data_IF_470611511912
#
_entry.id   IF_470611511912
#
_cell.length_a   1.000
_cell.length_b   1.000
_cell.length_c   1.000
_cell.angle_alpha   90.00
_cell.angle_beta   90.00
_cell.angle_gamma   90.00
#
_symmetry.space_group_name_H-M   'P 1'
#
loop_
_entity.id
_entity.type
_entity.pdbx_description
1 polymer ?
#
# COMPACT_ATOMS: atom_id res chain seq x y z
N UNK A 1 -75.59 36.06 24.95
CA UNK A 1 -75.77 34.79 25.86
C UNK A 1 -74.54 33.95 26.08
N UNK A 2 -73.98 33.55 26.99
CA UNK A 2 -73.46 34.43 28.15
C UNK A 2 -71.88 33.79 28.61
N UNK A 3 -70.84 34.59 28.73
CA UNK A 3 -69.43 34.49 29.80
C UNK A 3 -69.77 33.66 30.75
N UNK A 4 -69.07 33.42 31.87
CA UNK A 4 -67.10 33.92 31.54
C UNK A 4 -66.05 33.52 32.65
N UNK A 5 -65.24 33.80 33.07
CA UNK A 5 -64.48 33.66 33.96
C UNK A 5 -63.08 32.47 34.19
N UNK A 6 -61.90 32.64 34.37
CA UNK A 6 -61.17 33.84 35.01
C UNK A 6 -59.70 33.70 34.78
N UNK A 7 -58.52 34.06 35.28
CA UNK A 7 -58.06 34.84 36.19
C UNK A 7 -56.84 33.32 37.09
N UNK A 8 -55.62 33.46 37.28
CA UNK A 8 -54.39 35.04 36.96
C UNK A 8 -53.17 34.12 37.19
N UNK A 9 -51.91 34.11 36.32
CA UNK A 9 -51.31 35.20 36.84
C UNK A 9 -50.27 34.88 38.27
N UNK A 10 -48.84 34.86 38.10
CA UNK A 10 -47.83 35.04 39.06
C UNK A 10 -47.40 33.66 40.17
N UNK A 11 -46.25 33.68 40.59
CA UNK A 11 -44.87 34.23 40.46
C UNK A 11 -44.26 32.96 41.43
N UNK A 12 -42.87 32.81 40.71
CA UNK A 12 -41.49 32.89 41.92
C UNK A 12 -40.94 31.37 41.93
N UNK A 13 -39.78 30.95 41.45
CA UNK A 13 -38.41 30.60 42.25
C UNK A 13 -38.45 29.91 43.45
N UNK A 14 -37.65 28.74 43.40
CA UNK A 14 -36.64 28.77 44.89
C UNK A 14 -36.20 27.33 44.28
N UNK A 15 -34.50 27.64 44.17
CA UNK A 15 -33.72 26.97 44.34
C UNK A 15 -33.63 25.81 45.73
N UNK A 16 -33.07 24.12 45.55
CA UNK A 16 -32.59 23.94 46.53
C UNK A 16 -31.96 22.44 46.39
N UNK A 17 -30.68 21.97 46.67
CA UNK A 17 -29.91 20.63 46.63
C UNK A 17 -29.43 20.40 48.00
N UNK A 18 -28.94 19.61 48.53
CA UNK A 18 -28.89 17.57 48.34
C UNK A 18 -29.14 17.50 49.88
N UNK A 19 -29.20 15.64 49.97
CA UNK A 19 -27.82 15.42 50.30
C UNK A 19 -27.07 14.30 50.56
N UNK A 20 -26.11 14.01 50.40
CA UNK A 20 -25.74 12.24 49.99
C UNK A 20 -25.87 11.76 51.11
N UNK A 21 -26.13 10.68 50.99
CA UNK A 21 -25.59 9.64 51.87
C UNK A 21 -24.48 8.36 51.88
N UNK A 22 -23.58 8.08 52.05
CA UNK A 22 -22.69 7.06 52.13
C UNK A 22 -23.65 5.54 52.58
N UNK A 23 -23.26 4.37 51.91
CA UNK A 23 -23.07 2.98 52.98
C UNK A 23 -22.97 1.68 52.09
N UNK A 24 -21.47 1.26 52.62
CA UNK A 24 -21.61 0.11 52.84
C UNK A 24 -21.66 -1.06 51.26
N UNK A 25 -20.34 -1.49 50.86
CA UNK A 25 -19.45 -2.57 50.86
C UNK A 25 -20.52 -4.54 51.69
N UNK A 26 -21.05 -4.73 50.43
CA UNK A 26 -21.09 -6.57 51.09
C UNK A 26 -20.68 -7.39 49.75
N UNK A 27 -19.79 -8.00 50.80
CA UNK A 27 -18.91 -9.57 49.80
C UNK A 27 -19.90 -9.97 49.53
N UNK A 28 -19.99 -10.61 48.33
CA UNK A 28 -20.66 -12.36 48.33
C UNK A 28 -19.42 -13.40 47.75
N UNK A 29 -19.07 -13.86 48.94
CA UNK A 29 -18.83 -15.47 48.62
C UNK A 29 -19.33 -16.64 48.40
N UNK A 30 -19.15 -17.32 47.24
CA UNK A 30 -19.24 -18.38 47.01
C UNK A 30 -18.03 -19.16 45.93
N UNK A 31 -17.86 -20.18 46.79
CA UNK A 31 -16.79 -21.71 46.64
C UNK A 31 -16.46 -21.71 44.87
N UNK A 32 -14.83 -22.06 45.62
CA UNK A 32 -13.90 -22.90 44.51
C UNK A 32 -14.06 -24.46 45.22
N UNK A 33 -14.27 -25.15 44.54
CA UNK A 33 -13.51 -26.72 44.81
C UNK A 33 -12.04 -26.86 44.36
N UNK A 34 -11.18 -27.25 45.15
CA UNK A 34 -10.11 -27.94 44.99
C UNK A 34 -10.18 -29.13 44.61
N UNK A 35 -9.25 -29.82 44.12
CA UNK A 35 -8.50 -30.74 43.60
C UNK A 35 -7.23 -30.94 42.90
N UNK A 36 -6.38 -30.92 44.17
CA UNK A 36 -5.11 -31.82 44.20
C UNK A 36 -3.89 -32.21 43.12
N UNK A 37 -3.00 -31.77 43.34
CA UNK A 37 -1.73 -32.45 42.76
C UNK A 37 -1.44 -33.26 42.88
N UNK A 38 -1.18 -34.83 42.12
CA UNK A 38 0.07 -35.98 42.34
C UNK A 38 1.18 -35.79 41.57
N UNK A 39 2.40 -35.47 41.92
CA UNK A 39 3.85 -35.67 41.90
C UNK A 39 4.09 -36.76 41.82
N UNK A 40 4.81 -37.66 41.44
CA UNK A 40 5.51 -38.83 40.83
C UNK A 40 5.61 -38.80 39.64
N UNK A 41 6.55 -39.80 38.58
CA UNK A 41 8.78 -39.41 39.56
C UNK A 41 8.98 -40.22 37.88
N UNK A 42 10.45 -39.85 38.15
CA UNK A 42 11.42 -40.00 36.80
C UNK A 42 11.58 -41.32 36.62
N UNK A 43 11.95 -42.13 35.56
CA UNK A 43 13.53 -42.67 35.37
C UNK A 43 12.81 -43.32 33.97
N UNK A 44 13.81 -43.42 33.07
CA UNK A 44 14.87 -43.36 32.64
C UNK A 44 15.46 -44.24 31.68
N UNK A 45 15.83 -44.28 30.38
CA UNK A 45 16.51 -45.35 29.56
C UNK A 45 16.40 -46.82 29.18
N UNK A 46 16.10 -46.78 27.78
CA UNK A 46 16.91 -47.15 27.39
C UNK A 46 16.48 -47.38 25.41
N UNK A 47 17.60 -47.69 24.86
CA UNK A 47 17.65 -47.76 22.88
C UNK A 47 17.75 -49.03 22.65
N UNK A 48 17.31 -49.25 21.72
CA UNK A 48 17.79 -49.99 20.45
C UNK A 48 16.95 -50.49 19.86
N UNK A 49 17.17 -49.84 18.42
CA UNK A 49 16.30 -50.96 17.23
C UNK A 49 16.54 -52.34 16.73
N UNK A 50 16.59 -52.48 15.47
CA UNK A 50 15.54 -52.26 14.74
C UNK A 50 14.64 -53.67 13.99
N UNK A 51 13.84 -53.63 13.34
CA UNK A 51 13.39 -54.69 12.00
C UNK A 51 12.06 -55.32 11.63
N UNK A 52 12.27 -55.18 10.49
CA UNK A 52 10.49 -55.45 9.78
C UNK A 52 9.50 -54.66 9.27
N UNK A 53 10.24 -54.75 7.83
CA UNK A 53 9.05 -54.74 6.95
C UNK A 53 7.97 -56.25 6.70
N UNK A 54 7.02 -55.73 6.10
CA UNK A 54 6.38 -56.31 5.11
C UNK A 54 5.86 -55.44 3.86
N UNK A 55 5.81 -55.54 2.84
CA UNK A 55 4.69 -55.77 1.79
C UNK A 55 3.65 -55.42 1.39
N UNK A 56 3.49 -54.37 0.47
CA UNK A 56 2.68 -54.63 -0.90
C UNK A 56 1.13 -55.27 -0.23
N UNK A 57 -0.15 -54.39 -0.47
CA UNK A 57 -1.39 -55.25 -1.18
C UNK A 57 -1.95 -53.93 -1.57
N UNK A 58 -1.86 -53.45 -3.07
CA UNK A 58 -2.08 -52.85 -4.26
C UNK A 58 -3.50 -53.59 -4.51
N UNK A 59 -4.78 -52.91 -4.12
CA UNK A 59 -6.15 -53.43 -4.39
C UNK A 59 -6.36 -52.38 -5.73
N UNK A 60 -6.59 -52.61 -7.01
CA UNK A 60 -6.97 -52.22 -8.14
C UNK A 60 -8.34 -52.67 -7.66
N UNK A 61 -9.35 -51.21 -7.87
CA UNK A 61 -10.81 -51.49 -8.30
C UNK A 61 -11.02 -50.81 -9.29
N UNK A 62 -11.25 -52.01 -10.16
CA UNK A 62 -12.18 -51.76 -11.48
C UNK A 62 -13.15 -50.72 -12.19
N UNK A 63 -12.78 -50.03 -12.56
CA UNK A 63 -13.67 -49.22 -13.47
C UNK A 63 -14.65 -50.06 -14.33
N UNK A 64 -16.18 -50.06 -14.49
CA UNK A 64 -17.11 -50.95 -14.87
C UNK A 64 -17.34 -49.94 -16.52
N UNK A 65 -17.42 -50.51 -17.60
CA UNK A 65 -17.77 -50.41 -18.94
C UNK A 65 -18.29 -49.21 -19.72
N UNK A 66 -18.53 -48.81 -20.46
CA UNK A 66 -18.97 -47.85 -21.54
C UNK A 66 -19.85 -48.30 -22.29
N UNK A 67 -21.32 -48.17 -22.31
CA UNK A 67 -22.45 -48.39 -23.18
C UNK A 67 -22.31 -47.49 -24.19
N UNK A 68 -22.11 -48.06 -25.38
CA UNK A 68 -22.66 -47.55 -26.93
C UNK A 68 -24.01 -48.37 -26.90
N UNK A 69 -24.82 -46.81 -27.55
CA UNK A 69 -25.61 -47.22 -28.49
C UNK A 69 -26.29 -46.10 -29.21
N UNK A 70 -26.03 -46.09 -30.44
CA UNK A 70 -27.28 -45.69 -31.69
C UNK A 70 -27.81 -44.14 -31.75
N UNK A 71 -27.46 -43.60 -33.08
CA UNK A 71 -27.70 -43.61 -34.28
C UNK A 71 -28.68 -42.64 -34.47
N UNK A 72 -28.13 -41.69 -35.72
CA UNK A 72 -29.75 -40.80 -35.89
C UNK A 72 -29.19 -39.46 -36.12
N UNK A 73 -28.15 -39.23 -36.95
CA UNK A 73 -28.47 -37.97 -38.20
C UNK A 73 -28.49 -38.50 -39.96
N UNK A 74 -29.74 -37.51 -40.25
CA UNK A 74 -29.46 -37.81 -41.87
C UNK A 74 -28.53 -37.32 -42.33
N UNK A 75 -28.53 -37.31 -43.62
CA UNK A 75 -27.37 -36.22 -44.70
C UNK A 75 -28.35 -35.36 -45.71
N UNK A 76 -27.03 -34.21 -45.83
CA UNK A 76 -27.06 -33.44 -46.97
C UNK A 76 -27.89 -33.01 -48.30
N UNK A 77 -27.54 -31.40 -48.30
CA UNK A 77 -27.60 -31.18 -49.54
C UNK A 77 -26.61 -29.86 -49.73
N UNK A 78 -25.32 -29.99 -50.33
CA UNK A 78 -25.49 -28.75 -52.02
C UNK A 78 -25.72 -27.98 -51.36
N UNK A 79 -24.44 -26.82 -52.11
CA UNK A 79 -24.29 -26.17 -52.85
C UNK A 79 -22.87 -25.22 -52.85
N UNK A 80 -22.13 -25.53 -53.80
CA UNK A 80 -20.56 -24.79 -54.45
C UNK A 80 -20.84 -24.82 -55.87
N UNK A 81 -19.79 -23.69 -56.69
CA UNK A 81 -18.92 -22.57 -56.30
C UNK A 81 -18.84 -22.07 -57.20
N UNK A 82 -18.62 -20.92 -56.92
CA UNK A 82 -18.02 -19.63 -58.21
C UNK A 82 -16.65 -19.05 -57.83
N UNK A 83 -15.70 -19.39 -58.16
CA UNK A 83 -14.86 -19.07 -58.94
C UNK A 83 -14.62 -17.22 -59.01
N UNK A 84 -13.13 -16.89 -59.49
CA UNK A 84 -12.69 -15.57 -59.92
C UNK A 84 -11.76 -15.44 -59.49
N UNK A 85 -10.16 -16.10 -60.43
CA UNK A 85 -8.77 -16.21 -60.24
C UNK A 85 -8.16 -14.58 -59.98
N UNK A 86 -7.00 -14.66 -60.17
CA UNK A 86 -6.11 -13.16 -59.78
C UNK A 86 -4.86 -13.69 -59.10
N UNK A 87 -4.32 -13.93 -59.69
CA UNK A 87 -2.74 -14.30 -59.48
C UNK A 87 -1.57 -13.20 -59.03
N UNK A 88 -1.00 -13.41 -57.98
CA UNK A 88 0.45 -12.13 -57.86
C UNK A 88 1.28 -12.41 -56.56
N UNK A 89 2.42 -13.82 -57.43
CA UNK A 89 3.39 -13.95 -56.26
C UNK A 89 4.32 -13.00 -56.20
N UNK A 90 5.17 -12.56 -54.88
CA UNK A 90 6.19 -12.46 -54.86
C UNK A 90 6.76 -13.06 -53.84
N UNK A 91 7.54 -13.72 -53.62
CA UNK A 91 9.09 -14.71 -53.23
C UNK A 91 9.99 -13.69 -52.79
N UNK A 92 10.22 -13.15 -51.71
CA UNK A 92 11.41 -12.83 -51.16
C UNK A 92 11.89 -13.42 -49.59
N UNK A 93 12.57 -14.04 -49.27
CA UNK A 93 13.72 -14.33 -48.36
C UNK A 93 12.94 -14.02 -47.11
N UNK A 94 13.21 -14.68 -46.33
CA UNK A 94 13.87 -15.02 -44.71
C UNK A 94 15.14 -15.34 -44.42
N UNK A 95 15.84 -14.29 -43.97
CA UNK A 95 17.12 -15.34 -43.30
C UNK A 95 16.88 -16.35 -42.00
N UNK A 96 17.62 -16.88 -41.61
CA UNK A 96 17.73 -18.11 -41.02
C UNK A 96 18.17 -17.29 -39.74
N UNK A 97 17.39 -18.32 -38.48
CA UNK A 97 17.91 -18.29 -36.68
C UNK A 97 19.45 -18.54 -36.93
N UNK A 98 20.04 -17.97 -36.25
CA UNK A 98 21.30 -18.73 -35.89
C UNK A 98 21.39 -19.18 -34.39
N UNK A 99 21.27 -20.19 -34.25
CA UNK A 99 21.50 -20.92 -32.68
C UNK A 99 22.91 -20.80 -31.83
N UNK A 100 23.15 -19.56 -31.34
CA UNK A 100 24.79 -20.06 -30.88
C UNK A 100 24.06 -20.25 -29.02
N UNK A 101 24.37 -21.81 -28.88
CA UNK A 101 24.62 -22.31 -27.43
C UNK A 101 26.09 -21.67 -26.90
N UNK A 102 26.24 -20.66 -25.62
CA UNK A 102 26.77 -20.20 -25.19
C UNK A 102 26.71 -20.90 -23.69
N UNK A 103 27.85 -21.89 -23.31
CA UNK A 103 27.68 -22.81 -21.65
C UNK A 103 28.46 -21.25 -20.93
N UNK A 104 27.86 -21.37 -20.06
CA UNK A 104 28.27 -20.70 -18.98
C UNK A 104 29.04 -21.40 -17.91
N UNK A 105 30.24 -20.75 -17.91
CA UNK A 105 31.31 -21.68 -16.97
C UNK A 105 31.39 -20.84 -15.55
N UNK A 106 31.46 -21.68 -14.35
CA UNK A 106 31.52 -21.51 -13.30
C UNK A 106 33.43 -21.14 -12.96
N UNK A 107 33.45 -20.16 -11.81
CA UNK A 107 34.77 -19.94 -10.79
C UNK A 107 35.74 -18.99 -10.81
N UNK A 108 36.16 -18.61 -9.86
CA UNK A 108 36.63 -17.01 -9.76
C UNK A 108 36.42 -16.68 -8.74
N UNK A 109 37.23 -16.30 -7.45
CA UNK A 109 37.18 -16.50 -6.13
C UNK A 109 37.79 -15.23 -6.09
N UNK A 110 37.52 -14.26 -5.19
CA UNK A 110 38.03 -12.77 -4.04
C UNK A 110 39.94 -12.89 -4.40
N UNK A 111 39.93 -11.87 -4.47
CA UNK A 111 41.05 -10.68 -3.97
C UNK A 111 41.22 -9.78 -3.83
N UNK A 112 40.33 -8.83 -2.95
CA UNK A 112 41.08 -7.39 -2.29
C UNK A 112 42.07 -6.92 -1.37
N UNK A 113 43.13 -6.25 -1.27
CA UNK A 113 44.29 -6.02 -0.67
C UNK A 113 43.35 -5.27 0.27
N UNK A 114 44.73 -5.26 1.34
CA UNK A 114 44.49 -4.36 2.54
C UNK A 114 44.95 -2.88 2.38
N UNK A 115 44.63 -1.97 3.07
CA UNK A 115 45.73 -0.69 3.19
C UNK A 115 44.51 0.25 4.33
N UNK A 116 45.40 0.37 5.65
CA UNK A 116 45.17 0.95 6.78
C UNK A 116 45.70 2.42 6.49
N UNK A 117 45.18 3.39 7.10
CA UNK A 117 46.52 4.38 7.62
C UNK A 117 46.17 4.98 8.99
N UNK A 118 47.02 4.88 9.67
CA UNK A 118 47.06 5.32 11.27
C UNK A 118 47.24 7.15 11.45
N UNK A 119 46.82 7.30 12.71
CA UNK A 119 46.85 8.30 13.32
C UNK A 119 47.99 8.70 13.84
N UNK A 120 48.60 9.95 14.31
CA UNK A 120 48.88 10.17 16.02
C UNK A 120 48.45 11.61 16.05
N UNK A 121 47.72 11.96 17.27
CA UNK A 121 48.05 12.19 18.64
C UNK A 121 48.48 13.82 19.12
N UNK A 122 47.41 14.37 19.65
CA UNK A 122 47.64 15.10 20.86
C UNK A 122 48.26 16.57 20.96
N UNK A 123 47.47 16.90 21.55
CA UNK A 123 47.71 18.84 21.64
C UNK A 123 46.78 19.93 22.81
N UNK A 124 47.11 19.73 24.04
CA UNK A 124 46.52 20.27 24.86
C UNK A 124 46.09 21.79 25.30
N UNK A 125 45.10 22.03 26.33
CA UNK A 125 44.36 22.80 26.80
C UNK A 125 44.87 24.41 26.92
N UNK A 126 43.89 25.22 26.78
CA UNK A 126 43.80 26.60 27.40
C UNK A 126 42.94 27.16 27.84
N UNK A 127 42.84 28.04 28.70
CA UNK A 127 41.36 28.72 29.52
C UNK A 127 41.18 30.23 28.73
N UNK A 128 39.70 30.02 29.31
CA UNK A 128 39.24 31.71 29.19
C UNK A 128 39.83 32.73 30.25
N UNK A 129 39.62 34.34 30.16
CA UNK A 129 38.36 34.79 30.34
C UNK A 129 37.57 35.81 29.28
N UNK A 130 36.42 36.57 30.09
CA UNK A 130 35.67 37.77 29.75
C UNK A 130 35.99 38.64 31.45
N UNK A 131 36.02 39.98 31.52
CA UNK A 131 34.40 40.28 30.79
C UNK A 131 35.09 42.16 30.93
N UNK A 132 33.66 42.51 30.44
CA UNK A 132 33.61 44.03 30.97
C UNK A 132 32.40 44.87 30.29
N UNK A 133 31.35 45.34 30.93
CA UNK A 133 30.09 45.95 30.91
C UNK A 133 30.96 47.32 31.02
N UNK A 134 29.64 48.53 30.00
CA UNK A 134 30.33 49.66 30.14
C UNK A 134 28.81 50.89 29.64
N UNK A 135 28.61 51.19 30.83
CA UNK A 135 26.93 52.14 30.64
C UNK A 135 27.61 53.30 30.18
N UNK A 136 26.75 54.26 29.23
CA UNK A 136 27.08 55.39 28.87
C UNK A 136 25.09 56.11 28.50
N UNK A 137 24.74 56.80 29.42
CA UNK A 137 23.68 57.46 29.19
C UNK A 137 23.71 58.76 28.08
N UNK A 138 22.44 58.90 26.96
CA UNK A 138 21.94 60.33 26.83
C UNK A 138 23.00 61.39 25.87
N UNK A 139 22.02 61.57 24.54
CA UNK A 139 21.41 63.09 24.29
C UNK A 139 21.21 63.06 23.20
N UNK A 140 20.21 63.86 22.85
CA UNK A 140 19.18 64.03 21.88
C UNK A 140 19.68 65.11 20.93
N UNK A 141 19.09 64.83 19.31
CA UNK A 141 18.15 65.90 18.81
C UNK A 141 18.27 65.26 17.26
N UNK A 142 17.52 65.89 16.68
CA UNK A 142 17.40 65.85 15.28
C UNK A 142 16.46 64.79 14.19
N UNK A 143 14.88 65.24 14.37
CA UNK A 143 14.36 64.31 13.02
C UNK A 143 14.52 65.03 12.04
N UNK A 144 13.93 64.28 10.34
CA UNK A 144 13.69 64.76 9.24
C UNK A 144 12.35 64.32 9.48
N UNK A 145 11.27 65.06 8.98
CA UNK A 145 9.64 64.32 8.60
C UNK A 145 9.73 63.72 7.20
N UNK A 146 8.72 64.00 6.83
CA UNK A 146 8.26 61.85 6.32
C UNK A 146 8.46 61.71 4.99
N UNK A 147 9.42 60.88 4.77
CA UNK A 147 9.56 60.25 3.39
C UNK A 147 8.06 59.54 3.08
N UNK A 148 7.46 59.75 2.54
CA UNK A 148 6.24 59.55 1.66
C UNK A 148 6.73 58.01 1.36
N UNK A 149 6.14 57.17 1.92
CA UNK A 149 5.47 55.75 1.48
C UNK A 149 5.69 55.38 0.22
N UNK A 150 6.80 55.07 -0.53
CA UNK A 150 6.86 54.24 -2.13
C UNK A 150 6.05 52.64 -1.67
N UNK A 151 5.31 52.36 -2.12
CA UNK A 151 4.15 51.27 -1.56
C UNK A 151 5.26 49.86 -1.60
N UNK A 152 4.62 49.43 -0.22
CA UNK A 152 5.41 48.09 0.04
C UNK A 152 4.67 46.87 -1.01
N UNK A 153 6.03 46.87 -1.78
CA UNK A 153 5.90 45.43 -3.34
C UNK A 153 4.86 44.62 -2.16
N UNK A 154 3.76 43.39 -2.53
CA UNK A 154 3.59 42.60 -2.06
C UNK A 154 4.42 41.88 -2.18
N UNK A 155 5.28 41.57 -0.36
CA UNK A 155 5.88 40.26 -0.28
C UNK A 155 5.25 39.00 -0.67
N UNK A 156 5.06 38.20 -1.50
CA UNK A 156 4.58 37.49 -2.01
C UNK A 156 5.66 36.14 -1.22
N UNK A 157 5.40 35.88 0.06
CA UNK A 157 6.06 34.87 0.26
C UNK A 157 5.15 33.48 -0.15
N UNK A 158 5.90 33.17 -1.27
CA UNK A 158 5.51 31.66 -1.81
C UNK A 158 5.33 31.10 -0.91
N UNK A 159 4.49 30.60 -0.67
CA UNK A 159 3.91 29.47 0.61
C UNK A 159 4.74 28.10 0.14
N UNK A 160 5.82 27.52 1.07
CA UNK A 160 6.33 26.73 0.88
C UNK A 160 5.53 25.27 0.34
N UNK A 161 5.92 24.71 -0.46
CA UNK A 161 4.82 23.78 -1.64
C UNK A 161 5.06 22.00 0.18
N UNK A 162 4.21 21.37 0.23
CA UNK A 162 3.91 20.29 1.15
C UNK A 162 4.83 19.86 1.03
N UNK A 163 5.92 18.91 1.07
CA UNK A 163 6.69 17.24 1.18
C UNK A 163 5.74 16.31 1.37
N UNK A 164 5.49 15.31 0.41
CA UNK A 164 5.27 14.11 0.45
C UNK A 164 6.55 13.47 0.78
N UNK A 165 7.12 12.40 1.28
CA UNK A 165 7.78 11.27 1.34
C UNK A 165 7.08 10.28 0.56
N UNK A 166 7.90 9.73 -0.48
CA UNK A 166 7.99 8.68 -1.23
C UNK A 166 8.55 7.11 -0.17
N UNK A 167 8.33 6.69 -0.12
CA UNK A 167 9.20 5.70 0.97
C UNK A 167 9.16 4.19 -0.09
N UNK A 168 10.11 4.26 -1.17
CA UNK A 168 10.32 3.51 -2.33
C UNK A 168 10.99 2.32 -1.51
N UNK A 169 10.22 1.40 -2.44
CA UNK A 169 10.19 -0.16 -1.80
C UNK A 169 10.93 -1.37 -2.87
N UNK A 170 10.73 -0.51 -3.89
CA UNK A 170 11.19 -1.33 -5.26
C UNK A 170 11.58 -0.69 -6.16
N UNK A 171 11.92 -1.47 -7.42
CA UNK A 171 11.48 -0.81 -8.75
C UNK A 171 11.32 -1.82 -10.03
N UNK A 172 10.53 -1.06 -11.24
CA UNK A 172 9.91 -1.83 -12.26
C UNK A 172 10.89 -2.88 -12.70
N UNK A 173 10.68 -3.26 -13.24
CA UNK A 173 10.83 -4.45 -14.27
C UNK A 173 11.96 -3.48 -15.13
N UNK A 174 13.29 -4.06 -15.38
CA UNK A 174 14.44 -3.62 -16.25
C UNK A 174 13.94 -2.94 -17.73
N UNK A 175 13.67 -3.59 -18.48
CA UNK A 175 12.63 -3.31 -19.70
C UNK A 175 11.53 -2.43 -19.36
N UNK A 176 10.69 -2.19 -18.24
CA UNK A 176 9.91 -0.88 -18.02
C UNK A 176 10.65 0.10 -17.76
N UNK A 177 11.83 -0.17 -16.84
CA UNK A 177 12.53 1.09 -16.06
C UNK A 177 13.04 1.97 -17.12
N UNK A 178 13.66 0.94 -17.98
CA UNK A 178 14.32 1.67 -19.28
C UNK A 178 13.60 2.86 -20.06
N UNK A 179 12.29 2.17 -20.05
CA UNK A 179 11.55 3.06 -21.20
C UNK A 179 10.45 4.59 -20.61
N UNK A 180 10.21 4.21 -19.22
CA UNK A 180 9.09 4.93 -18.25
C UNK A 180 10.27 5.59 -17.40
N UNK A 181 11.00 5.07 -17.08
CA UNK A 181 12.15 5.87 -15.67
C UNK A 181 11.47 4.44 -14.44
N UNK A 182 11.95 5.09 -13.29
CA UNK A 182 11.65 4.58 -12.08
C UNK A 182 10.80 5.57 -11.33
N UNK A 183 10.03 4.25 -10.28
CA UNK A 183 8.36 4.79 -9.36
C UNK A 183 8.63 6.08 -9.18
N UNK A 184 10.10 6.41 -8.21
CA UNK A 184 10.37 8.13 -7.66
C UNK A 184 9.90 9.07 -9.49
N UNK A 185 9.90 8.68 -9.99
CA UNK A 185 9.69 9.60 -11.30
C UNK A 185 8.31 9.65 -11.60
N UNK A 186 7.52 8.64 -11.33
CA UNK A 186 6.26 8.65 -11.75
C UNK A 186 5.39 9.21 -10.51
N UNK A 187 5.64 8.63 -9.56
CA UNK A 187 4.94 9.81 -8.11
C UNK A 187 5.27 11.49 -8.89
N UNK A 188 6.62 11.85 -8.73
CA UNK A 188 6.73 13.43 -9.05
C UNK A 188 5.67 13.74 -10.49
N UNK A 189 5.53 12.59 -11.09
CA UNK A 189 4.53 13.52 -12.64
C UNK A 189 3.18 13.66 -11.69
N UNK A 190 2.74 12.71 -11.22
CA UNK A 190 1.42 13.10 -9.91
C UNK A 190 1.44 14.20 -8.96
N UNK A 191 2.62 14.54 -8.15
CA UNK A 191 2.75 15.48 -7.47
C UNK A 191 2.79 17.03 -7.99
N UNK A 192 3.46 17.15 -9.12
CA UNK A 192 3.88 18.14 -9.44
C UNK A 192 2.81 18.93 -9.95
N UNK A 193 1.55 18.88 -10.94
CA UNK A 193 0.42 19.16 -11.26
C UNK A 193 -0.52 19.80 -9.90
N UNK A 194 0.01 19.33 -8.84
CA UNK A 194 -0.75 19.72 -7.41
C UNK A 194 0.05 20.65 -6.20
N UNK A 195 1.22 20.81 -7.21
CA UNK A 195 2.35 21.77 -6.24
C UNK A 195 2.66 21.18 -4.83
N UNK A 196 2.69 19.98 -5.23
CA UNK A 196 3.44 19.81 -4.11
C UNK A 196 4.80 18.45 -4.12
N UNK A 197 5.85 18.76 -3.35
CA UNK A 197 7.03 18.54 -3.50
C UNK A 197 7.14 16.78 -3.02
N UNK A 198 8.47 15.87 -3.77
CA UNK A 198 8.08 14.75 -3.62
C UNK A 198 9.65 14.26 -3.13
N UNK A 199 9.97 13.87 -1.61
CA UNK A 199 11.04 13.49 -1.08
C UNK A 199 10.68 12.29 -1.80
N UNK A 200 12.30 11.26 -1.29
CA UNK A 200 12.35 10.02 -1.70
C UNK A 200 13.37 9.19 -0.32
N UNK A 201 12.55 8.30 0.38
CA UNK A 201 13.64 7.48 0.99
C UNK A 201 13.47 5.66 0.65
N UNK A 202 14.92 5.30 0.28
CA UNK A 202 15.34 3.91 -0.21
C UNK A 202 14.75 2.87 0.98
N UNK A 203 13.79 2.46 0.93
CA UNK A 203 12.87 1.74 1.92
C UNK A 203 13.45 0.22 2.14
N UNK A 204 14.73 -0.04 0.93
CA UNK A 204 14.87 -1.49 0.93
C UNK A 204 16.49 -1.67 1.41
N UNK A 205 17.60 -0.44 1.23
CA UNK A 205 18.45 0.18 1.24
C UNK A 205 18.61 0.93 2.94
N UNK A 206 18.32 1.22 2.95
CA UNK A 206 18.75 2.47 3.84
C UNK A 206 18.13 1.57 5.26
N UNK A 207 18.83 2.42 6.20
CA UNK A 207 18.89 1.75 7.69
C UNK A 207 17.66 2.15 8.82
N UNK A 208 17.09 3.82 8.50
CA UNK A 208 16.41 4.23 9.15
C UNK A 208 15.99 5.23 8.85
N UNK A 209 14.58 5.01 8.94
CA UNK A 209 13.28 5.91 7.85
C UNK A 209 12.86 7.54 8.77
N UNK A 210 13.70 8.61 7.82
CA UNK A 210 13.16 9.89 8.58
C UNK A 210 11.78 9.72 9.00
N UNK A 211 11.82 10.83 10.28
CA UNK A 211 10.66 11.10 11.44
C UNK A 211 9.58 11.25 10.45
N UNK A 212 8.61 10.69 11.01
CA UNK A 212 6.83 10.98 9.96
C UNK A 212 6.50 12.10 9.73
N UNK A 213 5.91 12.76 10.64
CA UNK A 213 6.10 14.21 11.14
C UNK A 213 6.69 15.04 10.28
N UNK A 214 7.85 15.00 9.70
CA UNK A 214 8.32 15.75 8.78
C UNK A 214 7.81 16.50 7.50
N UNK A 215 6.75 15.09 6.84
CA UNK A 215 6.26 15.14 5.61
C UNK A 215 4.97 15.64 5.53
N UNK A 216 4.20 16.58 5.17
CA UNK A 216 2.45 16.44 4.60
C UNK A 216 1.79 15.16 4.31
N UNK A 217 2.61 13.98 4.06
CA UNK A 217 1.79 12.59 3.43
C UNK A 217 3.20 11.83 3.53
N UNK A 218 2.95 10.44 3.83
CA UNK A 218 3.91 9.73 2.65
C UNK A 218 3.13 8.70 2.04
N UNK A 219 3.59 8.06 0.64
CA UNK A 219 3.30 7.37 -0.12
C UNK A 219 4.40 6.35 0.27
N UNK A 220 3.75 5.09 0.38
CA UNK A 220 4.06 3.69 0.39
C UNK A 220 4.01 2.77 -1.03
N UNK A 221 5.08 3.06 -1.95
CA UNK A 221 4.78 2.31 -3.07
C UNK A 221 5.03 1.04 -3.17
N UNK A 222 4.86 0.36 -4.76
CA UNK A 222 4.92 -0.61 -5.21
C UNK A 222 6.15 -1.74 -5.11
N UNK A 223 5.90 -3.08 -5.15
CA UNK A 223 7.29 -3.78 -4.69
C UNK A 223 7.17 -4.95 -6.06
N UNK A 224 8.07 -5.40 -6.87
CA UNK A 224 8.16 -6.36 -7.13
C UNK A 224 8.33 -7.96 -6.04
N UNK A 225 8.63 -7.71 -4.24
CA UNK A 225 8.75 -8.53 -3.12
C UNK A 225 7.48 -8.64 -3.08
N UNK A 226 7.25 -10.03 -2.05
CA UNK A 226 5.86 -10.23 -1.99
C UNK A 226 5.55 -10.43 0.06
N UNK A 227 5.01 -9.82 0.64
CA UNK A 227 4.53 -9.77 2.01
C UNK A 227 4.33 -11.54 2.07
N UNK A 228 4.19 -12.19 1.65
CA UNK A 228 4.22 -13.93 2.09
C UNK A 228 5.63 -14.00 1.99
N UNK A 229 6.44 -13.29 1.58
CA UNK A 229 8.01 -13.92 1.81
C UNK A 229 8.94 -12.67 2.76
N UNK A 230 8.72 -12.56 3.95
CA UNK A 230 9.30 -11.60 4.35
C UNK A 230 10.51 -11.39 4.40
N UNK A 231 11.08 -10.01 4.49
CA UNK A 231 12.04 -9.30 4.39
C UNK A 231 12.38 -8.68 5.39
N UNK A 232 13.85 -8.03 6.17
CA UNK A 232 13.65 -7.56 7.62
C UNK A 232 13.10 -5.76 7.42
N UNK A 233 13.26 -5.13 5.77
CA UNK A 233 12.82 -3.87 5.63
C UNK A 233 11.45 -3.81 5.62
N UNK A 234 10.56 -4.94 5.48
CA UNK A 234 9.14 -4.92 5.32
C UNK A 234 8.83 -4.57 7.34
N UNK A 235 9.29 -4.97 7.41
CA UNK A 235 8.87 -4.86 9.35
C UNK A 235 9.32 -3.30 9.75
N UNK A 236 10.55 -2.52 8.97
CA UNK A 236 10.36 -1.17 9.45
C UNK A 236 9.12 -0.37 8.56
N UNK A 237 9.09 -0.99 7.36
CA UNK A 237 8.05 -0.08 7.04
C UNK A 237 6.65 -0.42 7.59
N UNK A 238 6.08 -1.36 7.52
CA UNK A 238 5.09 -1.77 8.60
C UNK A 238 5.25 -0.36 10.11
N UNK A 239 6.23 -0.93 10.60
CA UNK A 239 6.20 0.17 11.88
C UNK A 239 6.17 1.45 11.59
N UNK A 240 6.62 2.11 10.73
CA UNK A 240 6.56 3.49 9.76
C UNK A 240 5.02 3.65 9.50
N UNK A 241 4.31 2.93 9.30
CA UNK A 241 3.11 3.14 8.90
C UNK A 241 1.93 3.26 10.15
N UNK A 242 2.78 2.28 11.05
CA UNK A 242 2.28 2.21 12.80
C UNK A 242 2.12 3.94 13.08
N UNK A 243 3.24 3.91 12.91
CA UNK A 243 4.04 5.33 13.40
C UNK A 243 3.28 6.35 13.45
N UNK A 244 3.05 6.35 11.74
CA UNK A 244 2.64 7.49 10.63
C UNK A 244 0.89 7.59 11.35
N UNK A 245 -0.01 6.55 11.40
CA UNK A 245 -1.15 6.72 12.07
C UNK A 245 -1.29 6.89 13.29
N UNK A 246 -0.56 6.69 14.32
CA UNK A 246 -0.28 7.03 15.79
C UNK A 246 -0.06 8.43 16.14
N UNK A 247 0.40 8.86 14.59
CA UNK A 247 0.85 10.49 15.25
C UNK A 247 0.07 11.48 14.08
N UNK A 248 -0.81 10.64 13.69
CA UNK A 248 -1.89 11.63 12.40
C UNK A 248 -1.07 11.97 11.31
N UNK A 249 0.07 11.14 10.51
CA UNK A 249 0.90 12.01 9.52
C UNK A 249 -0.54 10.80 8.37
N UNK A 250 -0.81 11.14 7.13
CA UNK A 250 -1.49 10.67 6.16
C UNK A 250 -0.73 9.29 5.31
N UNK A 251 -0.60 8.41 5.02
CA UNK A 251 -0.36 7.23 4.23
C UNK A 251 -1.44 6.96 3.10
N UNK A 252 -0.74 6.89 2.08
CA UNK A 252 -1.48 6.21 0.79
C UNK A 252 -0.22 4.90 0.64
N UNK A 253 -0.52 3.52 0.66
CA UNK A 253 -0.19 2.64 0.51
C UNK A 253 -0.76 2.48 -1.01
N UNK A 254 0.26 1.82 -1.85
CA UNK A 254 0.04 1.52 -3.39
C UNK A 254 0.53 0.19 -3.69
N UNK A 255 -0.56 -0.74 -4.16
CA UNK A 255 -0.22 -2.00 -4.34
C UNK A 255 0.83 -2.45 -3.42
N UNK A 256 1.53 -3.37 -3.28
CA UNK A 256 2.37 -3.61 -1.80
C UNK A 256 2.51 -2.95 -0.75
N UNK A 257 2.66 -1.73 -1.03
CA UNK A 257 1.90 -0.70 0.41
C UNK A 257 0.97 -1.05 0.90
N UNK A 258 -0.23 -0.84 0.10
CA UNK A 258 -1.20 -1.65 0.53
C UNK A 258 -1.60 -2.75 1.79
N UNK A 259 -0.60 -3.46 1.03
CA UNK A 259 -0.61 -5.12 1.39
C UNK A 259 -0.05 -4.52 2.82
N UNK A 260 1.06 -3.94 3.18
CA UNK A 260 1.62 -3.60 4.37
C UNK A 260 0.93 -2.63 5.46
N UNK A 261 -0.67 -1.98 4.71
CA UNK A 261 -1.27 -1.59 5.78
C UNK A 261 -2.00 -2.49 5.96
N UNK A 262 -2.73 -3.40 5.20
CA UNK A 262 -3.22 -4.48 5.67
C UNK A 262 -2.70 -5.34 7.01
N UNK A 263 -1.31 -5.84 7.22
CA UNK A 263 -0.42 -6.09 8.09
C UNK A 263 -0.38 -5.28 8.93
N UNK A 264 -0.28 -3.76 9.01
CA UNK A 264 -0.29 -3.17 10.09
C UNK A 264 -0.97 -2.96 11.00
N UNK A 265 -2.34 -3.34 10.32
CA UNK A 265 -3.43 -3.42 11.28
C UNK A 265 -3.94 -4.79 11.26
N UNK A 266 -2.87 -6.03 11.69
CA UNK A 266 -3.55 -7.12 11.77
C UNK A 266 -3.97 -8.16 10.30
N UNK A 267 -4.33 -7.25 9.35
CA UNK A 267 -4.91 -8.45 8.24
C UNK A 267 -3.61 -9.22 7.86
N UNK A 268 -3.82 -10.08 6.95
CA UNK A 268 -2.94 -11.13 6.84
C UNK A 268 -2.76 -10.50 4.88
N UNK A 269 -1.78 -11.27 4.40
CA UNK A 269 -1.56 -11.66 2.84
C UNK A 269 -1.53 -12.80 2.23
N UNK A 270 -2.26 -13.17 0.92
CA UNK A 270 -1.83 -14.05 0.49
C UNK A 270 -1.88 -14.36 -1.19
N UNK A 271 -1.57 -15.48 -1.30
CA UNK A 271 -1.28 -15.46 -3.22
C UNK A 271 -2.94 -15.50 -3.69
N UNK A 272 -3.03 -14.63 -4.42
CA UNK A 272 -4.09 -14.39 -5.27
C UNK A 272 -4.92 -15.18 -5.91
N UNK A 273 -6.45 -15.70 -5.26
CA UNK A 273 -7.01 -16.99 -5.54
C UNK A 273 -7.37 -16.91 -6.80
N UNK A 274 -7.41 -15.60 -7.75
CA UNK A 274 -7.99 -15.35 -8.68
C UNK A 274 -6.23 -15.78 -9.42
N UNK A 275 -5.63 -15.69 -9.35
CA UNK A 275 -3.98 -15.55 -9.93
C UNK A 275 -3.64 -14.05 -10.28
N UNK A 276 -3.01 -13.96 -11.33
CA UNK A 276 -2.31 -12.61 -11.60
C UNK A 276 -3.61 -11.59 -12.22
N UNK A 277 -3.83 -10.85 -11.37
CA UNK A 277 -4.47 -9.17 -11.84
C UNK A 277 -3.62 -8.65 -12.35
N UNK A 278 -3.80 -8.60 -13.92
CA UNK A 278 -2.96 -7.29 -14.05
C UNK A 278 -3.86 -6.49 -15.52
N UNK A 279 -3.14 -5.40 -16.37
CA UNK A 279 -3.80 -4.47 -17.46
C UNK A 279 -5.12 -3.77 -16.09
N UNK A 280 -6.05 -3.14 -17.17
CA UNK A 280 -6.64 -2.39 -16.79
C UNK A 280 -8.12 -3.40 -16.54
N UNK A 281 -9.01 -2.90 -15.35
CA UNK A 281 -9.68 -3.74 -14.60
C UNK A 281 -10.88 -2.81 -14.00
N UNK A 282 -11.73 -2.72 -14.00
CA UNK A 282 -13.28 -2.38 -13.43
C UNK A 282 -12.85 -2.83 -12.04
N UNK A 283 -13.24 -1.32 -10.73
CA UNK A 283 -13.49 -1.52 -9.49
C UNK A 283 -14.97 -1.19 -9.19
N UNK A 284 -15.15 -1.83 -8.09
CA UNK A 284 -16.94 -1.06 -7.71
C UNK A 284 -16.45 -0.70 -6.08
N UNK A 285 -16.92 0.16 -6.10
CA UNK A 285 -16.48 1.47 -4.43
C UNK A 285 -17.94 0.22 -3.52
N UNK A 286 -17.60 0.00 -2.18
CA UNK A 286 -18.35 -0.28 -1.43
C UNK A 286 -19.47 0.86 -0.69
N UNK A 287 -20.24 0.49 -0.05
CA UNK A 287 -21.07 1.74 1.21
C UNK A 287 -19.90 2.68 1.22
N UNK A 288 -19.02 2.11 2.09
CA UNK A 288 -17.98 2.95 2.79
C UNK A 288 -17.07 3.36 1.75
N UNK A 289 -16.59 3.11 1.03
CA UNK A 289 -15.85 3.63 -0.55
C UNK A 289 -16.24 5.00 -0.97
N UNK A 290 -17.95 4.53 -0.91
CA UNK A 290 -19.16 5.77 -2.05
C UNK A 290 -18.54 6.80 -0.73
N UNK A 291 -18.23 7.00 0.15
CA UNK A 291 -18.28 8.08 1.21
C UNK A 291 -16.95 8.78 1.86
N UNK A 292 -16.12 8.00 1.12
CA UNK A 292 -14.58 8.27 1.52
C UNK A 292 -14.18 9.40 0.97
N UNK A 293 -13.49 9.95 1.56
CA UNK A 293 -12.92 11.36 0.46
C UNK A 293 -11.64 10.77 -0.37
N UNK A 294 -11.27 9.84 -0.44
CA UNK A 294 -10.40 9.16 -1.69
C UNK A 294 -11.36 9.16 -2.80
N UNK A 295 -12.51 9.03 -2.81
CA UNK A 295 -13.12 8.50 -4.48
C UNK A 295 -13.63 9.34 -4.71
N UNK A 296 -13.66 10.97 -3.83
CA UNK A 296 -15.05 11.96 -4.41
C UNK A 296 -14.72 12.17 -5.95
N UNK A 297 -16.02 12.15 -6.03
CA UNK A 297 -16.25 12.91 -7.59
C UNK A 297 -15.90 11.59 -8.66
N UNK A 298 -15.76 10.34 -8.10
CA UNK A 298 -15.55 9.39 -9.49
C UNK A 298 -17.08 8.54 -9.09
N UNK A 299 -17.41 7.59 -10.00
CA UNK A 299 -18.54 7.01 -10.26
C UNK A 299 -18.41 5.74 -9.24
N UNK A 300 -19.35 5.23 -8.62
CA UNK A 300 -19.92 3.78 -8.42
C UNK A 300 -18.73 2.69 -8.77
N UNK A 301 -18.49 2.81 -10.11
CA UNK A 301 -17.82 1.78 -10.74
C UNK A 301 -16.45 2.39 -11.40
N UNK A 302 -15.26 2.01 -11.91
CA UNK A 302 -14.51 2.70 -12.57
C UNK A 302 -13.21 1.86 -12.83
N UNK A 303 -12.42 2.00 -14.09
CA UNK A 303 -11.25 1.42 -14.51
C UNK A 303 -9.92 2.44 -13.82
N UNK A 304 -9.40 0.88 -13.28
CA UNK A 304 -7.85 1.23 -12.74
C UNK A 304 -7.10 0.50 -13.01
N UNK A 305 -5.34 0.41 -13.01
CA UNK A 305 -4.33 -0.13 -13.79
C UNK A 305 -3.87 -1.30 -12.30
N UNK A 306 -3.82 -2.23 -12.97
CA UNK A 306 -3.44 -3.63 -11.83
C UNK A 306 -1.78 -4.27 -12.42
N UNK A 307 -1.31 -4.75 -11.72
CA UNK A 307 -0.26 -5.63 -11.86
C UNK A 307 0.11 -6.17 -10.47
N UNK A 308 -0.60 -7.43 -9.98
CA UNK A 308 -0.27 -7.60 -8.72
C UNK A 308 -1.22 -9.40 -8.86
N UNK A 309 -0.24 -10.35 -7.88
CA UNK A 309 -0.45 -11.36 -7.46
C UNK A 309 -0.86 -12.06 -6.19
N UNK A 310 -0.62 -11.26 -5.47
CA UNK A 310 -0.85 -11.39 -4.07
C UNK A 310 -1.82 -10.17 -3.75
N UNK A 311 -3.07 -10.70 -2.71
CA UNK A 311 -3.94 -10.18 -2.28
C UNK A 311 -4.13 -9.73 -1.05
N UNK A 312 -5.09 -8.79 -0.29
CA UNK A 312 -5.50 -9.23 1.33
C UNK A 312 -6.43 -9.97 1.37
N UNK A 313 -5.99 -10.94 2.64
CA UNK A 313 -7.36 -11.78 2.87
C UNK A 313 -8.80 -11.07 3.27
N UNK A 314 -9.48 -10.92 2.88
CA UNK A 314 -10.61 -10.28 4.02
C UNK A 314 -11.13 -10.66 5.15
N UNK A 315 -11.12 -12.24 5.16
CA UNK A 315 -11.18 -12.69 6.52
C UNK A 315 -10.59 -12.24 7.49
N UNK A 316 -9.30 -11.88 7.45
CA UNK A 316 -7.91 -11.27 8.60
C UNK A 316 -8.71 -9.55 8.66
N UNK A 317 -9.57 -9.39 8.07
CA UNK A 317 -9.74 -7.97 8.40
C UNK A 317 -10.50 -7.46 9.55
N UNK A 318 -10.22 -6.50 10.44
CA UNK A 318 -11.23 -6.32 11.64
C UNK A 318 -11.49 -4.95 11.54
N UNK A 319 -12.86 -4.81 11.51
CA UNK A 319 -13.33 -3.56 11.91
C UNK A 319 -13.27 -2.97 13.46
N UNK A 320 -12.75 -3.73 14.19
CA UNK A 320 -12.26 -3.72 15.65
C UNK A 320 -11.06 -2.55 15.30
N UNK A 321 -10.16 -2.81 14.15
CA UNK A 321 -8.59 -2.53 14.31
C UNK A 321 -9.37 -1.40 13.22
N UNK A 322 -10.31 -1.21 13.27
CA UNK A 322 -10.55 0.75 12.89
C UNK A 322 -10.69 0.32 11.13
N UNK A 323 -10.10 -1.10 10.44
CA UNK A 323 -9.88 -0.95 9.08
C UNK A 323 -11.44 -1.58 8.52
N UNK A 324 -11.29 -0.99 7.20
CA UNK A 324 -12.54 -0.44 6.75
C UNK A 324 -12.23 -1.07 4.73
N UNK A 325 -13.09 -2.23 4.22
CA UNK A 325 -13.00 -2.37 2.82
C UNK A 325 -13.87 -0.70 2.07
N UNK A 326 -12.94 -0.45 0.90
CA UNK A 326 -13.63 0.66 0.28
C UNK A 326 -13.97 0.19 -1.07
N UNK A 327 -13.14 -0.42 -2.29
CA UNK A 327 -13.56 -0.92 -3.07
C UNK A 327 -12.82 -2.45 -3.20
N UNK A 328 -13.85 -3.51 -4.02
CA UNK A 328 -13.63 -4.31 -4.54
C UNK A 328 -13.78 -4.68 -5.92
N UNK A 329 -13.07 -5.69 -6.30
CA UNK A 329 -14.05 -5.99 -8.16
C UNK A 329 -13.95 -7.86 -7.94
N UNK A 330 -14.61 -8.61 -8.89
CA UNK A 330 -14.16 -9.97 -9.33
C UNK A 330 -13.13 -10.67 -8.21
N UNK A 331 -12.32 -10.22 -8.64
CA UNK A 331 -10.95 -10.98 -8.57
C UNK A 331 -10.60 -10.39 -7.38
N UNK A 332 -10.29 -9.89 -7.01
CA UNK A 332 -10.05 -9.90 -5.24
C UNK A 332 -10.71 -8.36 -4.57
N UNK A 333 -11.30 -9.23 -3.26
CA UNK A 333 -12.22 -9.03 -2.54
C UNK A 333 -11.99 -7.18 -2.03
N UNK A 334 -10.78 -6.90 -2.01
CA UNK A 334 -9.68 -5.76 -1.08
C UNK A 334 -9.25 -5.09 -2.29
N UNK A 335 -9.54 -3.84 -2.76
CA UNK A 335 -9.09 -3.35 -4.03
C UNK A 335 -8.96 -1.65 -3.57
N UNK A 336 -9.95 -1.97 -2.24
CA UNK A 336 -9.21 -0.77 -1.62
C UNK A 336 -9.47 -0.70 -0.69
N UNK A 337 -8.63 0.24 0.91
CA UNK A 337 -8.83 0.07 2.50
C UNK A 337 -8.71 1.13 2.65
N UNK A 338 -9.50 1.49 4.03
CA UNK A 338 -9.41 2.88 4.63
C UNK A 338 -8.87 1.80 6.04
N UNK A 339 -7.74 2.69 7.09
CA UNK A 339 -7.23 1.97 8.61
C UNK A 339 -7.38 3.58 9.01
N UNK A 340 -8.01 3.87 9.97
CA UNK A 340 -8.28 4.84 10.87
C UNK A 340 -8.75 5.85 10.00
N UNK A 341 -8.04 7.40 10.26
CA UNK A 341 -8.54 8.36 9.65
C UNK A 341 -7.64 9.02 8.68
N UNK A 342 -6.53 8.59 8.55
CA UNK A 342 -5.68 9.52 8.07
C UNK A 342 -4.84 8.28 6.82
N UNK A 343 -4.90 6.79 7.13
CA UNK A 343 -4.30 5.83 6.00
C UNK A 343 -5.47 5.16 5.33
N UNK A 344 -4.87 5.24 4.04
CA UNK A 344 -5.53 4.78 2.41
C UNK A 344 -4.42 3.57 1.93
N UNK A 345 -4.87 2.58 1.91
CA UNK A 345 -4.49 1.63 0.72
C UNK A 345 -5.17 1.46 -0.64
N UNK A 346 -4.32 0.92 -1.62
CA UNK A 346 -5.22 0.89 -2.86
C UNK A 346 -4.29 -0.31 -3.85
N UNK A 347 -4.89 -1.58 -4.06
CA UNK A 347 -4.22 -2.02 -4.69
C UNK A 347 -3.83 -2.37 -6.03
N UNK A 348 -4.21 -1.06 -6.53
CA UNK A 348 -3.89 -0.64 -8.16
C UNK A 348 -3.16 0.29 -8.16
N UNK A 349 -2.72 0.77 -9.17
CA UNK A 349 -1.49 1.44 -9.77
C UNK A 349 -1.94 3.05 -10.26
N UNK A 350 -2.16 4.02 -9.64
CA UNK A 350 -2.67 5.48 -9.44
C UNK A 350 -1.54 5.50 -10.63
N UNK A 351 -0.50 5.53 -10.37
CA UNK A 351 0.72 6.01 -11.53
C UNK A 351 0.87 5.54 -12.60
N UNK A 352 0.38 4.40 -12.91
CA UNK A 352 0.29 4.07 -14.02
C UNK A 352 -0.23 4.81 -15.63
N UNK A 353 0.51 4.82 -16.14
CA UNK A 353 -0.36 5.00 -17.73
C UNK A 353 -0.48 3.43 -18.31
N UNK A 354 -1.90 3.90 -19.54
CA UNK A 354 -2.06 2.51 -20.52
C UNK A 354 -0.68 2.76 -21.09
N UNK A 355 0.48 3.21 -21.89
CA UNK A 355 1.78 2.15 -21.91
C UNK A 355 2.55 2.17 -20.91
N UNK A 356 2.72 2.38 -19.47
CA UNK A 356 3.64 1.67 -18.87
C UNK A 356 2.84 0.23 -18.30
N UNK A 357 1.43 -0.04 -18.53
CA UNK A 357 0.74 -1.29 -17.78
C UNK A 357 0.76 -1.96 -19.58
N UNK A 358 0.88 -1.54 -20.21
CA UNK A 358 1.34 -2.68 -21.25
C UNK A 358 2.58 -2.89 -21.72
N UNK A 359 3.74 -2.50 -21.20
CA UNK A 359 5.02 -3.01 -21.05
C UNK A 359 5.40 -3.87 -20.10
N UNK A 360 4.09 -3.63 -18.93
CA UNK A 360 4.53 -4.45 -17.78
C UNK A 360 3.79 -5.73 -17.85
N UNK A 361 3.01 -5.69 -19.03
CA UNK A 361 2.00 -6.72 -19.55
C UNK A 361 3.51 -8.11 -20.54
N UNK A 362 4.08 -6.65 -20.93
CA UNK A 362 4.87 -7.75 -21.83
C UNK A 362 6.03 -8.23 -20.87
N UNK A 363 6.32 -7.65 -20.43
CA UNK A 363 7.47 -7.92 -19.42
C UNK A 363 7.20 -8.80 -18.60
N UNK A 364 5.93 -9.27 -18.28
CA UNK A 364 5.47 -10.49 -17.36
C UNK A 364 4.83 -11.68 -18.49
N UNK A 365 4.89 -11.25 -19.77
CA UNK A 365 4.09 -12.42 -20.71
C UNK A 365 4.52 -13.99 -19.94
N UNK A 366 5.72 -14.43 -19.95
CA UNK A 366 5.82 -15.33 -19.75
C UNK A 366 5.38 -16.22 -18.34
N UNK A 367 4.72 -15.28 -17.47
CA UNK A 367 3.94 -15.69 -16.36
C UNK A 367 2.53 -14.99 -16.13
N UNK A 368 1.64 -14.68 -17.56
CA UNK A 368 0.71 -14.80 -17.42
C UNK A 368 -0.24 -16.02 -18.18
N UNK A 369 -1.65 -16.08 -17.57
CA UNK A 369 -2.10 -17.26 -18.21
C UNK A 369 -2.93 -16.61 -20.00
N UNK A 370 -2.67 -15.31 -19.96
CA UNK A 370 -3.01 -15.09 -21.53
C UNK A 370 -2.44 -13.41 -20.97
N UNK A 371 -1.72 -13.11 -22.03
CA UNK A 371 -1.01 -11.81 -21.67
C UNK A 371 -1.43 -10.79 -23.43
N UNK A 372 -1.87 -11.60 -24.58
CA UNK A 372 -2.69 -10.93 -25.36
C UNK A 372 -3.85 -10.64 -24.96
N UNK A 373 -4.66 -11.49 -24.05
CA UNK A 373 -5.87 -10.60 -23.73
C UNK A 373 -6.30 -9.52 -22.67
N UNK A 374 -4.48 -9.24 -21.71
CA UNK A 374 -4.28 -8.59 -20.81
C UNK A 374 -3.25 -7.29 -21.52
N UNK A 375 -3.08 -7.63 -23.04
CA UNK A 375 -2.62 -6.14 -23.91
C UNK A 375 -4.17 -6.08 -24.39
N UNK A 376 -4.82 -6.39 -24.44
CA UNK A 376 -6.34 -6.31 -25.71
C UNK A 376 -7.09 -5.19 -24.50
N UNK A 377 -7.07 -5.31 -23.19
CA UNK A 377 -7.75 -4.48 -21.86
C UNK A 377 -6.71 -3.46 -21.42
N UNK A 378 -5.25 -3.47 -22.19
CA UNK A 378 -4.68 -2.23 -21.41
C UNK A 378 -4.76 -0.76 -21.97
N UNK A 379 -6.10 -0.38 -21.43
CA UNK A 379 -6.38 1.17 -21.69
C UNK A 379 -6.02 2.46 -20.82
N UNK A 380 -6.50 3.30 -21.05
CA UNK A 380 -5.99 4.74 -20.69
C UNK A 380 -7.27 4.51 -19.01
N UNK A 381 -7.07 4.74 -17.86
CA UNK A 381 -7.77 5.01 -16.86
C UNK A 381 -7.61 5.96 -15.73
N UNK A 382 -8.01 7.16 -16.39
CA UNK A 382 -7.38 8.27 -15.20
C UNK A 382 -8.33 8.41 -13.93
N UNK A 383 -8.90 7.75 -13.41
CA UNK A 383 -10.16 7.93 -12.69
C UNK A 383 -8.74 7.27 -11.27
N UNK A 384 -8.00 5.97 -11.62
CA UNK A 384 -6.45 5.96 -10.56
C UNK A 384 -6.18 7.37 -10.48
N UNK A 385 -5.60 8.18 -11.33
CA UNK A 385 -4.50 9.25 -11.31
C UNK A 385 -5.74 10.13 -10.47
N UNK A 386 -6.77 10.24 -10.55
CA UNK A 386 -7.80 11.28 -9.59
C UNK A 386 -7.81 11.22 -8.66
N UNK A 387 -8.23 9.49 -8.01
CA UNK A 387 -7.96 8.95 -6.71
C UNK A 387 -6.51 9.92 -5.95
N UNK A 388 -5.53 9.53 -6.64
CA UNK A 388 -4.08 10.06 -6.14
C UNK A 388 -4.35 11.61 -5.85
N UNK A 389 -4.95 12.24 -6.57
CA UNK A 389 -4.67 14.06 -6.67
C UNK A 389 -6.32 13.99 -5.64
N UNK A 390 -7.45 12.91 -5.04
CA UNK A 390 -8.14 13.47 -4.44
C UNK A 390 -7.34 12.64 -2.84
N UNK A 391 -6.05 11.99 -2.79
CA UNK A 391 -5.79 11.77 -1.76
C UNK A 391 -4.92 12.90 -1.12
N UNK A 392 -4.41 13.66 -1.73
CA UNK A 392 -3.31 14.79 -2.30
C UNK A 392 -4.59 16.08 -1.70
N UNK A 393 -5.29 16.23 -2.40
CA UNK A 393 -6.17 17.16 -1.68
C UNK A 393 -7.24 17.11 -0.50
N UNK A 394 -7.60 15.69 0.17
CA UNK A 394 -7.89 15.76 1.53
C UNK A 394 -6.79 15.64 2.36
N UNK A 395 -5.79 14.82 2.18
CA UNK A 395 -5.18 15.08 3.26
C UNK A 395 -3.51 15.55 3.59
N UNK A 396 -3.31 16.27 2.50
CA UNK A 396 -1.97 16.25 1.91
C UNK A 396 -1.82 17.97 1.97
N UNK A 397 -2.96 18.76 1.79
CA UNK A 397 -2.94 20.15 1.50
C UNK A 397 -3.85 21.02 2.25
N UNK A 398 -4.48 19.83 2.89
CA UNK A 398 -4.71 20.39 4.47
C UNK A 398 -4.46 20.84 5.91
N UNK A 399 -3.13 19.82 5.48
CA UNK A 399 -2.45 19.87 6.90
C UNK A 399 -1.59 20.99 7.16
#
# INVERSE_FOLDING_TARGET
MPRPHGAGRHVAAHRHAPPARRRRRRRRRRHRPTLRRARRGRNAGRRVGPAGAPTRLLRRRRRPARSRAASGRPRTRQLSPARGDGAGRERVRRPRRSRRTGRWSRNGAVATDSHHPREPAAGRLGARPAPAAVHGRLTAAHLPGPARARGARPGYSRAVPPVVLLYNVGEPPPPVAAVHGRFPAWFRRLCEPEGVDLAVYDGVQATSPPPVRDYAGIVVGGSPASVTAPEPWMEAAVETIREAARVGTPVLGVCFGHQLIAAAFGGSVTANPSGWEIATHEIELTGDGRRDPLFRGLPDAFCVQFSHADAVDPDTLSAANGVRVLARNRATAVQALAAGDAIRGVQFHPEFTAAIVRDYVRARADILPDADAALARARDAPAGQRVFANWLGAWVRRA
#
